data_IF_645077477416
#
_entry.id   IF_645077477416
#
_cell.length_a   1.000
_cell.length_b   1.000
_cell.length_c   1.000
_cell.angle_alpha   90.00
_cell.angle_beta   90.00
_cell.angle_gamma   90.00
#
_symmetry.space_group_name_H-M   'P 1'
#
loop_
_entity.id
_entity.type
_entity.pdbx_description
1 polymer ?
#
# COMPACT_ATOMS: atom_id res chain seq x y z
N UNK A 1 -20.28 -21.66 -44.17
CA UNK A 1 -20.74 -20.44 -43.29
C UNK A 1 -19.16 -20.30 -42.17
N UNK A 2 -18.41 -18.99 -42.47
CA UNK A 2 -17.69 -18.36 -41.63
C UNK A 2 -16.51 -18.62 -41.10
N UNK A 3 -15.37 -18.58 -41.51
CA UNK A 3 -14.15 -18.65 -40.77
C UNK A 3 -13.84 -17.59 -40.14
N UNK A 4 -13.03 -18.09 -39.27
CA UNK A 4 -12.18 -16.35 -38.84
C UNK A 4 -10.62 -16.98 -37.80
N UNK A 5 -9.37 -16.47 -38.72
CA UNK A 5 -8.43 -16.60 -38.18
C UNK A 5 -8.23 -16.24 -36.40
N UNK A 6 -7.33 -16.41 -34.99
CA UNK A 6 -6.78 -16.09 -34.61
C UNK A 6 -5.02 -16.49 -35.12
N UNK A 7 -4.32 -16.43 -35.53
CA UNK A 7 -3.15 -16.48 -35.72
C UNK A 7 -2.23 -16.69 -34.20
N UNK A 8 -1.69 -17.65 -33.77
CA UNK A 8 -0.49 -17.50 -32.40
C UNK A 8 0.38 -17.10 -32.87
N UNK A 9 0.34 -15.57 -32.49
CA UNK A 9 1.82 -14.96 -32.06
C UNK A 9 2.59 -15.03 -30.73
N UNK A 10 3.72 -16.06 -30.96
CA UNK A 10 4.71 -16.51 -30.09
C UNK A 10 5.62 -15.39 -30.06
N UNK A 11 5.52 -14.72 -29.52
CA UNK A 11 6.56 -13.84 -28.56
C UNK A 11 7.24 -14.57 -27.70
N UNK A 12 8.60 -15.45 -28.34
CA UNK A 12 9.69 -15.75 -27.35
C UNK A 12 10.37 -14.91 -26.64
N UNK A 13 9.32 -13.93 -25.62
CA UNK A 13 10.52 -12.99 -25.10
C UNK A 13 11.49 -13.97 -24.30
N UNK A 14 12.42 -13.93 -25.03
CA UNK A 14 14.15 -14.69 -24.56
C UNK A 14 14.25 -14.13 -22.96
N UNK A 15 13.98 -14.26 -22.16
CA UNK A 15 14.58 -13.88 -20.95
C UNK A 15 16.07 -15.02 -20.45
N UNK A 16 16.78 -13.64 -21.68
CA UNK A 16 18.50 -13.82 -20.88
C UNK A 16 17.71 -13.46 -19.48
N UNK A 17 17.95 -14.60 -18.36
CA UNK A 17 18.55 -14.73 -16.72
C UNK A 17 19.90 -13.93 -16.87
N UNK A 18 19.94 -12.73 -17.07
CA UNK A 18 21.25 -12.00 -16.41
C UNK A 18 21.55 -12.21 -14.96
N UNK A 19 22.33 -13.30 -14.31
CA UNK A 19 22.58 -13.39 -13.54
C UNK A 19 23.58 -11.72 -13.06
N UNK A 20 22.42 -10.95 -12.62
CA UNK A 20 23.29 -10.29 -12.04
C UNK A 20 24.39 -11.22 -10.64
N UNK A 21 25.28 -10.64 -10.42
CA UNK A 21 26.55 -10.60 -9.50
C UNK A 21 25.69 -10.40 -8.18
N UNK A 22 25.72 -11.62 -7.45
CA UNK A 22 25.20 -11.40 -6.04
C UNK A 22 25.50 -10.46 -5.44
N UNK A 23 24.65 -9.21 -5.20
CA UNK A 23 24.75 -7.95 -4.86
C UNK A 23 25.20 -8.26 -3.32
N UNK A 24 26.43 -8.29 -2.41
CA UNK A 24 26.96 -8.36 -0.83
C UNK A 24 25.61 -7.91 -0.39
N UNK A 25 24.88 -8.55 0.03
CA UNK A 25 23.43 -8.14 0.93
C UNK A 25 24.12 -7.70 2.01
N UNK A 26 24.58 -6.80 3.01
CA UNK A 26 24.38 -5.99 4.06
C UNK A 26 23.63 -6.21 5.15
N UNK A 27 23.80 -7.10 6.31
CA UNK A 27 23.02 -7.69 6.90
C UNK A 27 23.11 -7.41 8.69
N UNK A 28 22.35 -7.34 9.63
CA UNK A 28 22.23 -6.96 10.93
C UNK A 28 20.85 -8.10 11.38
N UNK A 29 21.33 -9.02 12.55
CA UNK A 29 20.57 -9.87 13.08
C UNK A 29 20.75 -9.46 14.35
N UNK A 30 19.22 -9.24 14.84
CA UNK A 30 19.20 -8.47 16.39
C UNK A 30 19.31 -9.74 17.47
N UNK A 31 20.02 -9.23 18.50
CA UNK A 31 20.25 -10.23 19.94
C UNK A 31 20.55 -9.90 20.46
N UNK A 32 20.64 -9.92 21.92
CA UNK A 32 21.04 -9.38 23.41
C UNK A 32 21.89 -8.55 23.52
N UNK A 33 22.81 -9.05 22.67
CA UNK A 33 24.30 -8.37 22.13
C UNK A 33 24.09 -7.24 20.89
N UNK A 34 23.82 -7.63 19.68
CA UNK A 34 23.49 -6.62 19.02
C UNK A 34 21.62 -6.09 18.54
N UNK A 35 21.82 -4.51 18.52
CA UNK A 35 21.00 -3.91 18.96
C UNK A 35 20.39 -3.26 17.22
N UNK A 36 21.48 -3.43 16.41
CA UNK A 36 21.41 -2.88 14.86
C UNK A 36 21.13 -1.65 15.00
N UNK A 37 21.78 -1.08 15.82
CA UNK A 37 21.09 0.85 16.21
C UNK A 37 21.91 1.60 14.33
N UNK A 38 20.81 2.44 14.41
CA UNK A 38 21.13 2.69 12.70
C UNK A 38 22.50 3.27 12.66
N UNK A 39 23.31 4.16 13.89
CA UNK A 39 24.49 4.48 14.07
C UNK A 39 25.58 3.79 13.45
N UNK A 40 25.16 1.92 14.33
CA UNK A 40 26.33 0.92 14.26
C UNK A 40 25.80 0.63 12.30
N UNK A 41 25.24 0.71 11.71
CA UNK A 41 25.11 0.38 10.23
C UNK A 41 26.15 1.28 9.32
N UNK A 42 27.07 0.48 9.52
CA UNK A 42 28.61 1.14 8.60
C UNK A 42 28.57 0.37 7.31
N UNK A 43 28.19 -0.60 7.05
CA UNK A 43 28.57 -1.54 6.02
C UNK A 43 26.82 -1.31 5.40
N UNK A 44 26.73 -0.86 3.71
CA UNK A 44 25.74 -0.82 2.87
C UNK A 44 25.72 -1.83 1.99
N UNK A 45 24.63 -1.93 1.73
CA UNK A 45 25.10 -2.70 0.11
C UNK A 45 24.84 -1.84 -0.74
N UNK A 46 24.89 -2.13 -2.12
CA UNK A 46 25.41 -0.83 -3.49
C UNK A 46 23.86 -0.36 -3.32
N UNK A 47 22.53 -0.83 -2.75
CA UNK A 47 21.43 0.05 -3.10
C UNK A 47 21.23 1.21 -1.75
N UNK A 48 22.42 0.75 -0.93
CA UNK A 48 22.18 1.96 0.33
C UNK A 48 21.22 1.30 1.53
N UNK A 49 20.87 -0.09 1.36
CA UNK A 49 20.37 -0.46 2.71
C UNK A 49 21.06 -1.60 3.73
N UNK A 50 20.32 -1.86 4.49
CA UNK A 50 20.84 -3.01 5.30
C UNK A 50 19.38 -3.70 5.59
N UNK A 51 19.49 -5.50 5.56
CA UNK A 51 18.45 -6.31 5.83
C UNK A 51 18.72 -6.33 7.50
N UNK A 52 17.32 -5.84 8.06
CA UNK A 52 17.09 -6.25 9.45
C UNK A 52 16.60 -7.54 9.71
N UNK A 53 17.41 -8.67 10.70
CA UNK A 53 16.50 -10.04 10.72
C UNK A 53 16.00 -9.47 12.08
N UNK A 54 15.38 -9.48 12.56
CA UNK A 54 14.59 -9.08 13.95
C UNK A 54 13.96 -10.63 15.20
N UNK A 55 14.01 -11.63 14.21
CA UNK A 55 14.06 -13.19 14.59
C UNK A 55 12.57 -13.03 15.79
N UNK A 56 12.88 -13.74 16.79
CA UNK A 56 11.69 -13.56 18.05
C UNK A 56 10.18 -14.26 16.91
N UNK A 57 9.09 -14.24 17.46
CA UNK A 57 7.78 -14.16 16.63
C UNK A 57 7.91 -14.11 15.18
N UNK A 58 9.00 -12.81 14.56
CA UNK A 58 8.50 -12.68 13.17
C UNK A 58 8.75 -13.88 12.14
N UNK A 59 7.74 -13.94 11.15
CA UNK A 59 7.77 -14.95 9.96
C UNK A 59 6.84 -15.08 9.07
N UNK A 60 7.23 -15.52 7.68
CA UNK A 60 6.36 -15.27 6.83
C UNK A 60 5.22 -16.97 7.18
N UNK A 61 4.01 -16.73 5.87
CA UNK A 61 2.75 -17.29 5.84
C UNK A 61 3.40 -18.45 5.98
N UNK A 62 3.87 -19.41 5.43
CA UNK A 62 4.54 -21.02 5.20
C UNK A 62 6.10 -21.22 5.80
N UNK A 63 5.82 -22.74 5.82
CA UNK A 63 7.30 -23.35 6.58
C UNK A 63 8.11 -23.32 5.07
N UNK A 64 9.33 -23.42 4.91
CA UNK A 64 10.26 -23.64 3.91
C UNK A 64 9.69 -24.76 2.37
N UNK A 65 9.23 -24.20 1.26
CA UNK A 65 9.06 -24.83 0.28
C UNK A 65 9.65 -24.58 -0.80
N UNK A 66 9.96 -25.40 -1.86
CA UNK A 66 10.23 -24.98 -2.97
C UNK A 66 9.95 -26.42 -4.21
N UNK A 67 8.93 -25.46 -5.36
CA UNK A 67 8.60 -26.61 -6.13
C UNK A 67 8.81 -26.11 -7.77
N UNK A 68 9.66 -27.04 -7.69
CA UNK A 68 10.95 -27.25 -9.20
C UNK A 68 9.79 -27.59 -10.54
N UNK A 69 8.13 -27.51 -10.38
CA UNK A 69 7.60 -27.48 -11.45
C UNK A 69 6.60 -26.47 -11.54
N UNK A 70 6.28 -25.68 -10.77
CA UNK A 70 5.73 -24.63 -10.84
C UNK A 70 6.25 -23.09 -10.15
N UNK A 71 7.54 -23.66 -9.78
CA UNK A 71 8.41 -22.23 -9.46
C UNK A 71 8.12 -21.55 -8.26
N UNK A 72 6.35 -22.18 -7.69
CA UNK A 72 6.11 -21.42 -6.09
C UNK A 72 7.22 -21.74 -5.04
N UNK A 73 7.26 -20.71 -4.39
CA UNK A 73 8.16 -20.78 -3.18
C UNK A 73 7.88 -20.06 -2.30
N UNK A 74 8.21 -20.82 -0.66
CA UNK A 74 8.10 -20.21 0.47
C UNK A 74 9.19 -19.84 1.40
N UNK A 75 9.52 -18.83 1.97
CA UNK A 75 10.49 -18.88 2.92
C UNK A 75 10.40 -18.32 4.26
N UNK A 76 10.17 -18.84 5.31
CA UNK A 76 9.53 -18.80 6.53
C UNK A 76 10.49 -17.64 7.12
N UNK A 77 11.80 -16.84 6.55
CA UNK A 77 12.46 -16.09 7.38
C UNK A 77 11.69 -14.67 6.55
N UNK A 78 11.57 -13.77 8.16
CA UNK A 78 11.47 -12.95 7.80
C UNK A 78 12.73 -11.79 7.96
N UNK A 79 12.12 -10.49 7.30
CA UNK A 79 13.43 -9.61 7.38
C UNK A 79 12.92 -8.15 6.95
N UNK A 80 13.19 -7.19 7.54
CA UNK A 80 12.73 -5.44 6.47
C UNK A 80 14.11 -4.57 6.30
N UNK A 81 13.79 -3.66 5.76
CA UNK A 81 15.03 -3.00 4.98
C UNK A 81 14.75 -1.83 5.52
N UNK A 82 16.03 -1.74 6.14
CA UNK A 82 16.76 -0.02 6.48
C UNK A 82 17.49 0.83 5.38
N UNK A 83 17.09 2.06 4.89
CA UNK A 83 18.29 3.00 4.27
C UNK A 83 18.60 3.78 4.95
N UNK A 84 19.64 4.20 6.05
CA UNK A 84 19.70 5.08 7.02
C UNK A 84 20.18 6.56 5.82
N UNK A 85 19.81 7.29 6.95
CA UNK A 85 20.28 9.03 6.00
C UNK A 85 21.69 8.91 5.86
N UNK A 86 22.42 9.09 4.22
CA UNK A 86 23.76 9.52 4.71
C UNK A 86 24.28 10.27 5.11
N UNK A 87 23.76 11.40 5.46
CA UNK A 87 24.31 12.68 6.92
C UNK A 87 24.09 12.50 8.14
N UNK A 88 23.25 11.06 8.50
CA UNK A 88 23.02 10.90 9.68
C UNK A 88 22.37 11.30 10.34
N UNK A 89 21.43 12.37 9.62
CA UNK A 89 20.03 13.67 10.09
C UNK A 89 19.02 12.34 10.47
N UNK A 90 18.40 12.11 11.74
CA UNK A 90 17.45 11.16 12.02
C UNK A 90 15.88 11.87 12.00
N UNK A 91 15.97 13.23 11.50
CA UNK A 91 14.63 14.06 11.99
C UNK A 91 13.76 13.67 10.48
N UNK A 92 13.69 12.88 9.77
CA UNK A 92 12.19 12.50 8.68
C UNK A 92 12.72 11.25 8.93
N UNK A 93 11.85 10.05 8.97
CA UNK A 93 11.53 9.07 8.54
C UNK A 93 10.05 8.53 8.12
N UNK A 94 10.83 7.51 6.35
CA UNK A 94 9.36 7.41 6.20
C UNK A 94 9.27 5.57 6.34
N UNK A 95 8.30 5.17 6.98
CA UNK A 95 7.93 3.89 7.37
C UNK A 95 6.82 3.45 6.24
N UNK A 96 7.20 2.10 5.00
CA UNK A 96 7.00 2.11 3.74
C UNK A 96 6.38 0.67 4.06
N UNK A 97 5.23 0.01 3.73
CA UNK A 97 4.39 -0.90 3.94
C UNK A 97 4.58 -1.29 2.31
N UNK A 98 4.85 -2.97 1.98
CA UNK A 98 4.52 -3.84 0.54
C UNK A 98 3.46 -4.10 0.49
N UNK A 99 3.22 -4.02 -0.90
CA UNK A 99 2.02 -4.93 -1.29
C UNK A 99 2.24 -6.17 -1.67
N UNK A 100 1.35 -7.06 -1.97
CA UNK A 100 1.72 -8.60 -3.08
C UNK A 100 0.63 -8.97 -2.28
N UNK A 101 -0.77 -8.66 -3.03
CA UNK A 101 -1.73 -9.39 -2.87
C UNK A 101 -2.63 -9.48 -1.12
N UNK A 102 -3.34 -10.75 -0.93
CA UNK A 102 -3.84 -11.32 0.44
C UNK A 102 -4.81 -12.53 0.21
N UNK A 103 -4.96 -12.99 0.61
CA UNK A 103 -6.13 -14.41 0.85
C UNK A 103 -7.40 -13.60 1.82
N UNK A 104 -8.33 -14.22 1.59
CA UNK A 104 -9.50 -13.89 1.80
C UNK A 104 -10.70 -14.99 2.78
N UNK A 105 -10.39 -15.86 2.61
CA UNK A 105 -10.79 -16.76 3.50
C UNK A 105 -10.07 -18.28 3.18
N UNK A 106 -10.36 -19.27 4.17
CA UNK A 106 -9.71 -20.57 4.38
C UNK A 106 -9.23 -21.24 2.53
N UNK A 107 -10.10 -20.74 1.83
CA UNK A 107 -9.56 -21.25 0.62
C UNK A 107 -8.51 -20.67 -0.28
N UNK A 108 -8.53 -20.07 0.02
CA UNK A 108 -7.80 -18.87 -0.90
C UNK A 108 -6.34 -18.60 -0.06
N UNK A 109 -6.61 -18.90 1.81
CA UNK A 109 -4.97 -19.15 2.42
C UNK A 109 -4.63 -20.56 2.64
N UNK A 110 -5.16 -21.22 1.88
CA UNK A 110 -4.44 -22.45 1.87
C UNK A 110 -3.04 -22.92 0.88
N UNK A 111 -2.04 -23.68 1.43
CA UNK A 111 -0.61 -23.61 0.82
C UNK A 111 -1.16 -24.58 -0.10
N UNK A 112 -1.80 -25.72 -0.08
CA UNK A 112 -2.26 -26.15 -1.33
C UNK A 112 -2.56 -25.31 -2.65
N UNK A 113 -3.55 -24.46 -2.47
CA UNK A 113 -4.07 -23.68 -3.39
C UNK A 113 -2.72 -23.03 -3.81
N UNK A 114 -2.81 -21.90 -3.33
CA UNK A 114 -1.52 -21.06 -3.64
C UNK A 114 0.13 -21.26 -4.40
N UNK A 115 0.48 -22.50 -3.75
CA UNK A 115 1.42 -23.25 -4.58
C UNK A 115 0.86 -23.69 -6.12
N UNK A 116 -1.06 -24.28 -6.09
CA UNK A 116 -0.85 -24.71 -7.28
C UNK A 116 -1.75 -23.67 -8.64
N UNK A 117 -1.85 -22.26 -7.73
CA UNK A 117 -2.09 -21.06 -8.50
C UNK A 117 -0.69 -20.89 -9.34
N UNK A 118 0.53 -21.48 -8.48
CA UNK A 118 2.24 -20.66 -9.04
C UNK A 118 1.76 -19.12 -9.30
N UNK A 119 2.64 -18.87 -10.55
CA UNK A 119 2.81 -17.17 -11.11
C UNK A 119 1.19 -16.34 -10.53
N UNK A 120 0.20 -17.24 -10.27
CA UNK A 120 -1.03 -16.46 -10.00
C UNK A 120 -1.40 -16.93 -8.11
N UNK A 121 -0.44 -17.28 -7.65
CA UNK A 121 -0.32 -16.82 -6.05
C UNK A 121 -1.32 -15.76 -5.74
N UNK A 122 -2.38 -15.73 -4.77
CA UNK A 122 -3.08 -14.81 -4.48
C UNK A 122 -2.11 -13.73 -3.08
N UNK A 123 -0.90 -14.41 -2.54
CA UNK A 123 -0.45 -12.88 -2.01
C UNK A 123 1.19 -13.56 -2.61
N UNK A 124 2.24 -12.95 -1.94
CA UNK A 124 3.69 -12.99 -1.78
C UNK A 124 4.11 -13.66 -0.74
N UNK A 125 4.61 -14.59 -0.93
CA UNK A 125 5.01 -15.49 0.69
C UNK A 125 6.31 -16.06 0.89
N UNK A 126 7.20 -14.56 0.39
CA UNK A 126 8.41 -14.20 0.81
C UNK A 126 8.83 -13.35 0.91
N UNK A 127 9.54 -12.85 1.94
CA UNK A 127 10.18 -11.58 2.28
C UNK A 127 10.63 -10.98 1.74
N UNK A 128 10.70 -9.63 0.39
CA UNK A 128 11.67 -9.20 -0.58
C UNK A 128 12.27 -8.17 -0.08
N UNK A 129 13.64 -7.72 -0.50
CA UNK A 129 14.15 -6.73 -0.98
C UNK A 129 13.35 -5.79 -1.71
N UNK A 130 13.75 -4.33 -1.67
CA UNK A 130 12.90 -3.81 -2.79
C UNK A 130 14.41 -2.15 -2.87
N UNK A 131 14.26 -1.68 -4.09
CA UNK A 131 15.86 -0.91 -4.45
C UNK A 131 15.23 -0.03 -5.38
N UNK A 132 13.51 0.67 -5.80
CA UNK A 132 12.99 1.21 -6.70
C UNK A 132 11.52 2.04 -5.85
N UNK A 133 11.39 3.08 -6.79
CA UNK A 133 10.02 4.04 -6.07
C UNK A 133 10.47 5.14 -5.10
N UNK A 134 9.68 4.81 -4.21
CA UNK A 134 9.82 6.31 -3.10
C UNK A 134 11.21 5.56 -2.47
N UNK A 135 11.30 4.57 -2.57
CA UNK A 135 12.40 4.01 -1.49
C UNK A 135 13.97 4.08 -2.17
N UNK A 136 13.56 4.65 -3.52
CA UNK A 136 15.06 4.58 -4.21
C UNK A 136 15.88 5.95 -4.31
N UNK A 137 17.22 5.66 -3.11
CA UNK A 137 17.66 7.15 -3.03
C UNK A 137 18.90 7.67 -4.31
N UNK A 138 18.89 6.93 -5.28
CA UNK A 138 19.46 6.93 -5.90
C UNK A 138 18.69 7.92 -7.73
N UNK A 139 17.04 7.46 -7.19
CA UNK A 139 16.52 8.21 -8.24
C UNK A 139 16.45 10.01 -7.92
N UNK A 140 17.38 10.59 -8.89
CA UNK A 140 17.35 12.22 -8.61
C UNK A 140 16.51 13.14 -8.40
N UNK A 141 15.08 13.32 -8.80
CA UNK A 141 14.04 13.57 -8.38
C UNK A 141 13.19 13.03 -7.03
N UNK A 142 13.10 11.91 -6.41
CA UNK A 142 13.31 11.39 -5.19
C UNK A 142 12.95 12.17 -3.80
N UNK A 143 11.78 13.10 -3.46
CA UNK A 143 11.76 13.55 -2.78
C UNK A 143 12.03 13.30 -0.81
N UNK A 144 12.27 11.52 -1.02
CA UNK A 144 12.36 10.91 -0.27
C UNK A 144 14.14 10.36 0.30
N UNK A 145 14.70 10.66 -0.95
CA UNK A 145 16.29 9.96 -0.99
C UNK A 145 17.05 10.40 0.06
N UNK A 146 17.16 11.54 0.48
CA UNK A 146 17.74 11.91 2.11
C UNK A 146 16.52 11.72 3.11
N UNK A 147 16.11 11.20 2.90
CA UNK A 147 15.00 10.46 4.40
C UNK A 147 15.65 9.25 4.92
N UNK A 148 15.40 8.78 6.11
CA UNK A 148 15.06 7.42 6.75
C UNK A 148 14.33 6.78 6.05
N UNK A 149 14.66 5.55 5.84
CA UNK A 149 13.74 4.94 5.41
C UNK A 149 13.35 3.47 5.92
N UNK A 150 12.32 3.09 6.25
CA UNK A 150 12.11 1.49 6.59
C UNK A 150 11.24 1.22 5.98
N UNK A 151 11.56 -0.04 5.11
CA UNK A 151 10.99 -0.50 4.41
C UNK A 151 10.35 -2.01 4.97
N UNK A 152 9.10 -2.01 5.17
CA UNK A 152 8.26 -3.61 6.00
C UNK A 152 8.00 -4.16 4.68
N UNK A 153 8.76 -5.66 4.09
CA UNK A 153 8.10 -6.54 3.34
C UNK A 153 7.22 -6.86 3.99
N UNK A 154 6.03 -7.93 2.70
CA UNK A 154 4.99 -8.34 3.03
C UNK A 154 4.78 -9.91 2.47
N UNK A 155 4.54 -10.77 3.89
CA UNK A 155 4.89 -12.05 3.04
C UNK A 155 3.57 -13.05 3.60
N UNK A 156 2.93 -12.20 3.79
CA UNK A 156 1.69 -13.45 5.14
C UNK A 156 0.55 -13.60 4.88
N UNK A 157 -0.16 -13.02 3.35
CA UNK A 157 -1.38 -13.02 2.84
C UNK A 157 -2.77 -12.26 4.00
N UNK A 158 -2.17 -11.47 4.78
CA UNK A 158 -3.15 -11.27 5.76
C UNK A 158 -2.90 -9.21 6.37
N UNK A 159 -2.62 -8.67 4.96
CA UNK A 159 -2.63 -6.93 4.74
C UNK A 159 -1.74 -6.59 6.04
N UNK A 160 -0.67 -6.99 6.54
CA UNK A 160 0.29 -6.69 7.66
C UNK A 160 -0.84 -6.49 9.40
N UNK A 161 -1.80 -7.02 9.91
CA UNK A 161 -2.38 -7.04 10.73
C UNK A 161 -2.37 -8.53 11.14
N UNK A 162 -2.54 -9.00 10.44
CA UNK A 162 -3.14 -10.44 10.97
C UNK A 162 -2.31 -11.05 11.82
N UNK A 163 -2.79 -11.66 12.88
CA UNK A 163 -1.63 -12.39 14.18
C UNK A 163 -3.11 -14.17 14.12
N UNK A 164 -3.06 -14.53 13.66
CA UNK A 164 -3.66 -16.04 13.71
C UNK A 164 -2.93 -17.08 13.26
N UNK A 165 -3.15 -18.30 13.43
CA UNK A 165 -2.63 -19.51 12.77
C UNK A 165 -3.93 -20.11 12.27
N UNK A 166 -3.98 -20.31 11.16
CA UNK A 166 -5.13 -21.64 10.24
C UNK A 166 -4.34 -22.80 10.36
N UNK A 167 -5.00 -24.16 10.65
CA UNK A 167 -4.57 -25.39 10.49
C UNK A 167 -4.53 -25.48 9.46
N UNK A 168 -3.86 -26.76 8.72
CA UNK A 168 -3.55 -26.89 7.27
C UNK A 168 -5.05 -27.01 6.81
N UNK A 169 -5.57 -26.87 5.44
CA UNK A 169 -6.68 -27.09 4.98
C UNK A 169 -6.30 -26.90 3.09
N UNK A 170 -7.22 -28.18 2.81
CA UNK A 170 -7.62 -28.16 1.32
C UNK A 170 -8.60 -28.79 1.10
N UNK A 171 -9.70 -27.94 0.07
CA UNK A 171 -11.04 -27.97 -0.30
C UNK A 171 -11.22 -28.77 -1.25
N UNK A 172 -9.76 -29.53 -1.96
CA UNK A 172 -9.82 -30.36 -3.41
C UNK A 172 -10.42 -29.45 -4.21
N UNK A 173 -10.22 -28.14 -4.62
CA UNK A 173 -10.49 -27.03 -5.15
C UNK A 173 -8.86 -27.32 -6.05
N UNK A 174 -8.18 -26.81 -5.31
CA UNK A 174 -6.35 -27.21 -5.88
C UNK A 174 -6.12 -28.53 -6.66
N UNK A 175 -6.99 -29.39 -6.67
CA UNK A 175 -6.92 -30.53 -7.52
C UNK A 175 -7.13 -30.01 -8.87
N UNK A 176 -8.05 -29.08 -9.68
CA UNK A 176 -8.60 -29.10 -10.09
C UNK A 176 -7.52 -27.58 -11.48
N UNK A 177 -6.66 -27.59 -10.15
CA UNK A 177 -5.13 -26.59 -11.37
C UNK A 177 -4.35 -27.05 -11.39
N UNK A 178 -4.47 -28.50 -11.68
CA UNK A 178 -3.59 -29.53 -12.27
C UNK A 178 -1.94 -29.73 -11.67
N UNK A 179 -1.56 -29.14 -10.31
CA UNK A 179 -0.71 -29.27 -9.69
C UNK A 179 -0.56 -30.42 -8.32
N UNK A 180 -0.67 -31.78 -9.02
CA UNK A 180 -0.79 -32.36 -7.70
C UNK A 180 0.47 -32.38 -6.91
N UNK A 181 1.60 -31.89 -7.32
CA UNK A 181 2.93 -31.94 -6.70
C UNK A 181 2.84 -30.88 -5.30
N UNK A 182 1.70 -30.21 -5.08
CA UNK A 182 1.29 -29.00 -4.05
C UNK A 182 0.24 -29.43 -3.14
N UNK A 183 -0.02 -30.69 -3.05
CA UNK A 183 -1.22 -31.60 -2.27
C UNK A 183 -0.75 -32.01 -1.05
N UNK A 184 -1.12 -32.11 -0.43
CA UNK A 184 -1.21 -33.21 0.68
C UNK A 184 0.45 -32.72 1.51
N UNK A 185 0.72 -31.59 1.57
CA UNK A 185 1.64 -30.77 2.37
C UNK A 185 1.73 -30.73 3.72
N UNK A 186 0.22 -30.37 4.50
CA UNK A 186 -0.07 -30.56 6.00
C UNK A 186 0.17 -29.41 5.93
N UNK A 187 0.57 -28.66 5.72
CA UNK A 187 1.25 -26.78 5.96
C UNK A 187 0.17 -25.63 6.80
N UNK A 188 0.41 -25.59 8.12
CA UNK A 188 -0.80 -24.78 8.16
C UNK A 188 0.12 -23.20 7.79
N UNK A 189 -0.85 -22.55 7.83
CA UNK A 189 -0.72 -20.92 7.55
C UNK A 189 -0.53 -20.07 8.74
N UNK A 190 0.39 -19.15 8.61
CA UNK A 190 1.00 -18.11 10.10
C UNK A 190 0.49 -16.56 9.37
N UNK A 191 -0.80 -16.35 9.74
CA UNK A 191 -1.40 -14.66 9.71
C UNK A 191 -0.59 -14.21 10.55
N UNK A 192 1.20 -13.56 10.18
CA UNK A 192 2.27 -13.33 11.28
C UNK A 192 1.89 -11.95 10.59
N UNK A 193 1.61 -10.94 10.05
CA UNK A 193 1.85 -9.38 9.79
C UNK A 193 1.72 -8.31 11.23
N UNK A 194 1.44 -8.58 11.85
CA UNK A 194 1.13 -7.73 12.64
C UNK A 194 2.41 -8.16 13.99
N UNK A 195 3.16 -9.07 13.64
CA UNK A 195 4.22 -9.42 14.89
C UNK A 195 5.30 -9.05 14.10
N UNK A 196 5.18 -9.13 12.15
CA UNK A 196 6.34 -8.36 11.42
C UNK A 196 6.24 -7.09 11.65
N UNK A 197 5.17 -6.55 11.13
CA UNK A 197 5.33 -5.18 11.32
C UNK A 197 5.79 -3.75 12.65
N UNK A 198 5.27 -4.76 13.82
CA UNK A 198 5.55 -4.45 15.06
C UNK A 198 7.16 -4.61 14.89
N UNK A 199 7.51 -5.59 14.69
CA UNK A 199 9.04 -5.89 14.88
C UNK A 199 10.08 -4.54 14.21
N UNK A 200 9.39 -4.12 13.19
CA UNK A 200 9.96 -3.32 12.17
C UNK A 200 9.45 -1.97 13.06
N UNK A 201 8.56 -1.44 13.34
CA UNK A 201 8.36 -0.37 14.35
C UNK A 201 9.05 0.00 15.50
N UNK A 202 8.73 -1.12 16.39
CA UNK A 202 9.45 -0.88 17.51
C UNK A 202 11.31 -0.79 17.58
N UNK A 203 11.69 -1.27 16.15
CA UNK A 203 13.03 -0.75 15.72
C UNK A 203 13.03 0.30 15.35
N UNK A 204 12.49 0.97 14.83
CA UNK A 204 12.09 2.19 14.28
C UNK A 204 12.28 3.57 15.19
N UNK A 205 11.37 3.53 16.13
CA UNK A 205 10.72 3.93 17.17
C UNK A 205 12.45 4.31 18.15
N UNK A 206 12.52 2.87 18.69
CA UNK A 206 14.09 2.95 18.84
C UNK A 206 15.15 3.55 18.65
N UNK A 207 15.39 3.40 16.96
CA UNK A 207 16.46 4.19 16.91
C UNK A 207 16.13 5.62 15.65
N UNK A 208 15.06 5.90 15.70
CA UNK A 208 14.40 7.47 15.48
C UNK A 208 13.14 7.81 16.27
N UNK A 209 13.42 8.78 17.68
CA UNK A 209 12.52 8.47 18.46
C UNK A 209 11.86 9.73 18.28
N UNK A 210 12.78 10.66 18.47
CA UNK A 210 12.24 12.35 17.79
C UNK A 210 12.31 12.91 16.03
N UNK A 211 11.29 11.79 15.89
CA UNK A 211 11.27 13.08 14.43
C UNK A 211 10.46 13.85 14.16
N UNK A 212 11.11 15.39 13.35
CA UNK A 212 10.32 16.34 13.18
C UNK A 212 9.00 16.02 11.79
N UNK A 213 9.44 14.97 11.37
CA UNK A 213 8.61 14.70 10.25
C UNK A 213 8.38 12.88 9.64
N UNK A 214 7.24 12.29 10.36
CA UNK A 214 7.05 11.26 9.74
C UNK A 214 5.85 10.90 9.03
N UNK A 215 6.44 9.71 7.78
CA UNK A 215 5.60 9.45 6.90
C UNK A 215 5.17 8.19 6.98
N UNK A 216 4.04 7.30 6.86
CA UNK A 216 3.78 6.12 7.01
C UNK A 216 3.09 5.70 5.92
N UNK A 217 3.38 4.85 4.45
CA UNK A 217 3.13 5.11 3.32
C UNK A 217 2.95 3.57 3.14
N UNK A 218 2.44 3.23 1.69
CA UNK A 218 2.01 1.36 1.46
C UNK A 218 1.80 1.29 -0.01
N UNK A 219 1.92 0.61 -0.42
CA UNK A 219 1.15 0.11 -2.24
C UNK A 219 0.63 -1.17 -2.16
N UNK A 220 -0.72 -1.32 -2.46
CA UNK A 220 -1.39 -2.71 -2.80
C UNK A 220 -1.90 -2.89 -1.18
N UNK A 221 -2.23 -4.16 -0.82
CA UNK A 221 -1.85 -4.76 0.71
C UNK A 221 -1.08 -3.42 1.45
N UNK A 222 -0.25 -3.26 0.79
CA UNK A 222 0.45 -1.99 2.09
C UNK A 222 0.03 -1.13 2.14
N UNK A 223 -0.82 -0.43 1.40
CA UNK A 223 -1.42 1.04 1.38
C UNK A 223 -2.67 0.50 2.48
N UNK A 224 -3.15 -0.47 2.80
CA UNK A 224 -4.33 -0.64 3.81
C UNK A 224 -2.96 -0.86 5.08
N UNK A 225 -2.10 -1.49 5.28
CA UNK A 225 -1.32 -1.42 6.27
C UNK A 225 -0.63 -0.23 6.65
N UNK A 226 -0.45 0.62 6.07
CA UNK A 226 -0.05 1.98 6.05
C UNK A 226 -1.85 2.90 6.99
N UNK A 227 -2.60 2.72 6.38
CA UNK A 227 -3.71 2.74 6.61
C UNK A 227 -3.87 2.60 8.51
N UNK A 228 -3.83 1.13 8.68
CA UNK A 228 -4.76 0.41 9.85
C UNK A 228 -3.54 0.83 10.70
N UNK A 229 -2.28 1.04 10.83
CA UNK A 229 -1.19 1.20 11.61
C UNK A 229 -1.19 2.78 12.02
N UNK A 230 -1.86 3.45 11.62
CA UNK A 230 -1.63 4.79 11.38
C UNK A 230 -1.91 5.62 12.77
N UNK A 231 -3.04 5.19 13.45
CA UNK A 231 -3.33 5.74 14.60
C UNK A 231 -2.53 5.29 15.96
N UNK A 232 -2.09 4.02 16.17
CA UNK A 232 -0.53 3.08 16.33
C UNK A 232 0.80 3.95 16.06
N UNK A 233 0.96 4.51 15.06
CA UNK A 233 1.81 4.68 14.81
C UNK A 233 1.92 6.52 15.30
N UNK A 234 0.68 7.24 15.13
CA UNK A 234 0.66 8.39 16.01
C UNK A 234 1.17 8.42 17.52
N UNK A 235 0.35 7.33 17.97
CA UNK A 235 0.45 6.65 19.80
C UNK A 235 2.33 6.63 19.80
N UNK A 236 2.55 5.58 19.07
CA UNK A 236 3.94 5.22 19.67
C UNK A 236 5.01 6.54 19.07
N UNK A 237 4.96 6.99 18.27
CA UNK A 237 5.84 8.74 18.41
C UNK A 237 5.45 9.68 19.45
N UNK A 238 4.08 9.30 19.65
CA UNK A 238 3.50 10.40 20.45
C UNK A 238 3.38 11.70 20.04
N UNK A 239 3.06 11.26 18.13
CA UNK A 239 2.99 12.83 16.95
C UNK A 239 2.32 14.08 17.70
N UNK A 240 1.36 14.50 18.69
CA UNK A 240 0.38 15.46 19.37
C UNK A 240 1.33 15.68 20.13
N UNK A 241 1.61 15.38 20.98
CA UNK A 241 2.64 15.63 21.97
C UNK A 241 3.95 16.27 21.68
N UNK A 242 4.65 15.77 20.93
CA UNK A 242 6.08 16.46 19.97
C UNK A 242 5.81 16.95 19.20
N UNK A 243 4.41 17.32 18.75
CA UNK A 243 4.43 18.34 17.15
C UNK A 243 4.98 17.94 16.40
N UNK A 244 5.26 16.49 16.19
CA UNK A 244 5.48 15.43 15.07
C UNK A 244 4.31 15.87 13.38
N UNK A 245 5.76 16.29 12.48
CA UNK A 245 4.38 15.98 11.08
C UNK A 245 4.09 15.02 10.65
N UNK A 246 2.75 14.30 11.23
CA UNK A 246 2.43 12.73 10.56
C UNK A 246 2.05 13.03 9.31
N UNK A 247 2.61 11.61 8.46
CA UNK A 247 1.33 11.71 7.29
C UNK A 247 1.33 10.62 6.74
N UNK A 248 0.45 10.17 6.07
CA UNK A 248 -0.20 8.94 5.75
C UNK A 248 -0.27 8.71 4.34
N UNK A 249 0.41 7.58 3.37
CA UNK A 249 0.42 7.68 2.07
C UNK A 249 -0.18 6.62 1.54
N UNK A 250 -1.30 6.01 1.10
CA UNK A 250 -2.45 5.10 0.55
C UNK A 250 -1.94 5.14 -1.03
N UNK A 251 -1.73 3.77 -1.59
CA UNK A 251 -1.10 3.75 -2.86
C UNK A 251 -1.97 2.88 -3.31
N UNK A 252 -3.14 2.72 -4.28
CA UNK A 252 -3.80 1.59 -5.17
C UNK A 252 -4.57 1.02 -4.43
N UNK A 253 -5.31 1.58 -3.38
CA UNK A 253 -6.64 0.86 -2.13
C UNK A 253 -7.14 1.93 -1.56
N UNK A 254 -8.17 1.68 -1.56
CA UNK A 254 -8.98 2.41 -0.59
C UNK A 254 -10.19 1.71 0.20
N UNK A 255 -10.35 0.16 0.35
CA UNK A 255 -11.19 -0.92 0.61
C UNK A 255 -12.40 -0.72 -0.12
N UNK A 256 -12.73 -0.74 -1.67
CA UNK A 256 -13.64 -1.00 -2.38
C UNK A 256 -13.63 -3.00 -2.51
N UNK A 257 -14.59 -3.17 -1.46
CA UNK A 257 -15.08 -4.40 -1.26
C UNK A 257 -16.78 -4.51 -1.28
N UNK A 258 -17.40 -6.08 -1.69
CA UNK A 258 -18.68 -6.00 -1.18
C UNK A 258 -19.14 -5.71 -0.13
N UNK A 259 -20.71 -5.25 0.00
CA UNK A 259 -21.21 -4.45 0.94
C UNK A 259 -21.24 -5.76 1.73
N UNK A 260 -21.50 -7.11 1.62
CA UNK A 260 -21.77 -8.18 2.18
C UNK A 260 -20.42 -8.53 2.89
N UNK A 261 -18.93 -8.34 2.71
CA UNK A 261 -18.05 -8.58 2.68
C UNK A 261 -16.69 -7.61 3.16
N UNK A 262 -17.38 -6.65 4.35
CA UNK A 262 -16.93 -5.03 4.68
C UNK A 262 -15.14 -5.53 4.65
N UNK A 263 -14.47 -4.69 4.73
CA UNK A 263 -13.03 -4.57 5.26
C UNK A 263 -12.86 -5.17 6.65
N UNK A 264 -13.85 -4.59 7.46
CA UNK A 264 -13.47 -5.17 9.11
C UNK A 264 -13.56 -6.50 9.05
N UNK A 265 -14.82 -6.96 8.32
CA UNK A 265 -14.70 -9.14 8.22
C UNK A 265 -13.14 -8.95 8.14
N UNK A 266 -12.46 -8.75 7.21
CA UNK A 266 -11.51 -9.55 6.42
C UNK A 266 -10.59 -9.44 7.47
N UNK A 267 -10.40 -8.34 8.23
CA UNK A 267 -9.64 -7.84 8.83
C UNK A 267 -9.75 -8.70 10.52
N UNK A 268 -10.50 -8.68 10.51
CA UNK A 268 -10.88 -9.49 11.94
C UNK A 268 -10.82 -10.85 11.10
N UNK A 269 -11.15 -11.76 10.14
CA UNK A 269 -10.70 -13.13 9.71
C UNK A 269 -9.12 -13.15 10.36
N UNK A 270 -8.41 -11.98 9.75
CA UNK A 270 -7.03 -12.59 10.21
C UNK A 270 -6.44 -12.01 11.77
N UNK A 271 -7.42 -11.77 12.58
CA UNK A 271 -7.33 -11.81 13.85
C UNK A 271 -7.17 -9.95 13.80
N UNK A 272 -6.78 -9.22 13.43
CA UNK A 272 -6.20 -7.88 13.43
C UNK A 272 -7.04 -6.85 13.87
N UNK A 273 -8.32 -7.34 14.05
CA UNK A 273 -9.36 -6.32 15.12
C UNK A 273 -8.98 -6.76 16.57
N UNK A 274 -8.14 -7.52 17.06
CA UNK A 274 -7.84 -7.83 18.58
C UNK A 274 -7.67 -6.22 18.86
N UNK A 275 -7.73 -5.86 20.20
CA UNK A 275 -7.34 -4.76 21.20
C UNK A 275 -5.77 -4.75 21.51
N UNK A 276 -5.60 -3.37 20.57
CA UNK A 276 -3.86 -2.99 21.31
C UNK A 276 -2.72 -3.82 20.14
N UNK A 277 -3.45 -4.94 18.97
CA UNK A 277 -2.68 -4.78 17.78
C UNK A 277 -2.40 -3.43 16.90
N UNK A 278 -3.03 -3.73 15.53
CA UNK A 278 -2.46 -2.42 14.84
C UNK A 278 -3.67 -1.21 15.18
N UNK A 279 -4.64 -1.57 15.96
CA UNK A 279 -5.55 -0.48 16.78
C UNK A 279 -5.72 -0.23 18.15
N UNK A 280 -5.56 1.38 18.70
CA UNK A 280 -6.28 1.48 19.56
C UNK A 280 -7.87 1.15 19.68
N UNK A 281 -7.86 0.94 21.13
CA UNK A 281 -8.88 0.43 21.91
C UNK A 281 -10.62 0.87 20.97
N UNK A 282 -10.30 1.78 21.15
CA UNK A 282 -11.93 3.02 20.31
C UNK A 282 -11.73 2.23 18.59
N UNK A 283 -10.70 2.44 17.71
CA UNK A 283 -10.98 1.43 16.49
C UNK A 283 -10.92 0.35 16.40
N UNK A 284 -10.25 -0.30 17.34
CA UNK A 284 -10.54 -1.59 17.81
C UNK A 284 -12.01 -2.11 17.79
N UNK A 285 -12.30 -1.38 18.81
CA UNK A 285 -14.27 -1.53 19.41
C UNK A 285 -14.99 -1.41 17.53
N UNK A 286 -14.54 -0.27 17.01
CA UNK A 286 -15.04 -0.26 15.36
C UNK A 286 -15.32 -1.35 14.48
N UNK A 287 -13.75 -1.76 14.39
CA UNK A 287 -13.59 -3.19 13.74
C UNK A 287 -13.83 -4.12 13.75
N UNK A 288 -14.12 -4.31 15.41
CA UNK A 288 -14.99 -5.62 15.90
C UNK A 288 -16.54 -5.80 15.34
N UNK A 289 -17.39 -4.20 15.44
CA UNK A 289 -18.60 -4.47 15.07
C UNK A 289 -19.34 -4.78 13.66
N UNK A 290 -20.31 -5.83 14.37
CA UNK A 290 -21.04 -6.62 13.42
C UNK A 290 -21.26 -5.69 11.70
N UNK A 291 -21.59 -4.57 11.94
CA UNK A 291 -21.76 -3.87 9.94
C UNK A 291 -21.07 -2.86 10.14
N UNK A 292 -19.89 -2.52 10.75
CA UNK A 292 -19.06 -1.42 10.35
C UNK A 292 -18.38 -2.13 9.31
N UNK A 293 -18.66 -0.61 8.23
CA UNK A 293 -18.30 -0.48 6.99
C UNK A 293 -16.60 -0.36 7.33
N UNK A 294 -15.88 -0.44 5.15
CA UNK A 294 -14.91 -0.02 5.30
C UNK A 294 -14.92 1.64 5.77
N UNK A 295 -15.61 2.00 5.58
CA UNK A 295 -15.95 3.78 5.62
C UNK A 295 -15.89 3.88 7.34
N UNK A 296 -16.54 3.75 7.77
CA UNK A 296 -16.97 3.43 9.82
C UNK A 296 -15.46 3.73 10.11
N UNK A 297 -14.20 2.26 9.41
CA UNK A 297 -12.98 1.96 10.19
C UNK A 297 -12.08 3.05 9.71
N UNK A 298 -12.17 3.67 8.78
CA UNK A 298 -10.92 4.30 8.03
C UNK A 298 -11.63 5.91 8.62
N UNK A 299 -12.84 6.27 9.00
CA UNK A 299 -13.48 7.77 9.15
C UNK A 299 -12.83 7.78 11.09
N UNK A 300 -13.01 6.40 11.32
CA UNK A 300 -12.11 6.15 12.52
C UNK A 300 -10.87 6.92 13.18
N UNK A 301 -9.81 5.77 12.20
CA UNK A 301 -8.75 6.14 11.89
C UNK A 301 -8.29 8.06 11.79
N UNK A 302 -9.25 8.66 11.10
CA UNK A 302 -9.05 10.03 9.96
C UNK A 302 -9.82 11.00 11.52
N UNK A 303 -10.21 10.35 12.24
CA UNK A 303 -10.85 11.32 13.60
C UNK A 303 -10.16 11.35 14.47
N UNK A 304 -9.29 9.95 14.90
CA UNK A 304 -8.91 10.01 15.53
C UNK A 304 -7.03 10.83 16.14
N UNK A 305 -6.98 11.34 14.90
CA UNK A 305 -5.99 12.53 14.83
C UNK A 305 -6.28 13.57 13.09
N UNK A 306 -6.93 14.34 13.31
CA UNK A 306 -7.42 14.92 12.50
C UNK A 306 -6.33 15.89 11.83
N UNK A 307 -4.93 16.04 12.38
CA UNK A 307 -3.79 17.04 11.57
C UNK A 307 -3.36 15.84 11.24
N UNK A 308 -3.07 14.64 11.24
CA UNK A 308 -2.85 13.61 9.97
C UNK A 308 -3.43 14.30 8.66
N UNK A 309 -1.88 14.59 8.05
CA UNK A 309 -2.53 14.38 6.05
C UNK A 309 -2.66 13.13 5.19
N UNK A 310 -3.35 13.17 4.78
CA UNK A 310 -3.59 11.35 4.00
C UNK A 310 -3.62 12.12 2.77
N UNK A 311 -2.75 11.36 1.96
CA UNK A 311 -2.91 11.34 0.55
C UNK A 311 -3.10 9.78 0.12
N UNK A 312 -4.08 9.79 -1.33
CA UNK A 312 -4.71 8.66 -1.68
C UNK A 312 -4.60 8.63 -3.26
N UNK A 313 -3.76 7.68 -3.53
CA UNK A 313 -3.34 7.89 -5.04
C UNK A 313 -3.76 6.13 -5.36
N UNK A 314 -4.86 7.03 -6.61
CA UNK A 314 -5.70 5.84 -7.61
C UNK A 314 -5.53 5.52 -8.82
N UNK A 315 -5.59 4.43 -9.21
CA UNK A 315 -5.95 4.68 -10.99
C UNK A 315 -7.93 4.44 -10.71
N UNK A 316 -8.61 5.20 -11.77
CA UNK A 316 -9.68 5.02 -11.86
C UNK A 316 -10.20 3.48 -12.20
N UNK A 317 -9.20 2.45 -12.65
CA UNK A 317 -9.74 1.56 -13.34
C UNK A 317 -9.00 0.46 -12.36
N UNK A 318 -8.25 0.26 -11.70
CA UNK A 318 -7.51 -0.36 -11.28
C UNK A 318 -7.77 -1.96 -11.28
N UNK A 319 -7.13 -2.99 -12.03
CA UNK A 319 -7.33 -4.19 -12.23
C UNK A 319 -6.99 -5.23 -11.03
N UNK A 320 -6.13 -4.94 -10.36
CA UNK A 320 -6.22 -5.43 -9.21
C UNK A 320 -7.47 -5.49 -8.24
N UNK A 321 -7.77 -4.13 -7.75
CA UNK A 321 -8.66 -3.82 -7.24
C UNK A 321 -9.89 -4.50 -7.57
N UNK A 322 -9.83 -4.54 -8.86
CA UNK A 322 -11.59 -5.26 -9.50
C UNK A 322 -11.36 -6.50 -9.05
N UNK A 323 -10.30 -7.29 -9.13
CA UNK A 323 -9.63 -8.96 -9.37
C UNK A 323 -9.79 -9.12 -7.76
N UNK A 324 -9.59 -8.12 -6.89
CA UNK A 324 -9.99 -8.63 -4.93
C UNK A 324 -11.19 -8.85 -4.93
N UNK A 325 -11.98 -7.29 -5.51
CA UNK A 325 -13.43 -7.53 -5.62
C UNK A 325 -14.48 -8.56 -5.75
N UNK A 326 -13.58 -9.49 -7.07
CA UNK A 326 -14.57 -10.45 -7.52
C UNK A 326 -14.16 -11.06 -6.71
N UNK A 327 -12.79 -11.19 -6.00
CA UNK A 327 -12.52 -12.57 -5.22
C UNK A 327 -13.53 -12.58 -4.09
N UNK A 328 -13.40 -11.73 -3.32
CA UNK A 328 -13.76 -10.78 -2.12
C UNK A 328 -15.60 -11.62 -2.15
N UNK A 329 -16.02 -11.48 -3.87
CA UNK A 329 -17.57 -11.50 -3.59
C UNK A 329 -17.72 -13.08 -4.31
N UNK A 330 -17.06 -13.62 -5.76
CA UNK A 330 -16.84 -14.76 -5.21
C UNK A 330 -16.17 -16.00 -5.33
N UNK A 331 -15.57 -15.95 -4.15
CA UNK A 331 -14.59 -16.59 -3.91
C UNK A 331 -13.71 -17.16 -4.63
N UNK A 332 -12.90 -18.32 -4.25
CA UNK A 332 -11.95 -18.80 -5.38
C UNK A 332 -12.57 -19.77 -6.64
N UNK A 333 -13.87 -19.93 -6.41
CA UNK A 333 -14.72 -20.86 -7.20
C UNK A 333 -14.73 -20.16 -8.26
N UNK A 334 -14.88 -18.29 -8.26
CA UNK A 334 -14.89 -17.79 -9.50
C UNK A 334 -13.88 -17.71 -10.20
N UNK A 335 -12.86 -17.83 -9.86
CA UNK A 335 -11.14 -17.76 -10.84
C UNK A 335 -11.78 -19.06 -12.17
N UNK A 336 -11.48 -18.18 -13.28
CA UNK A 336 -10.28 -16.74 -13.09
C UNK A 336 -10.93 -15.55 -13.11
N UNK A 337 -12.00 -15.58 -12.74
CA UNK A 337 -12.84 -14.01 -12.80
C UNK A 337 -13.15 -13.27 -14.41
N UNK A 338 -14.13 -14.20 -15.18
CA UNK A 338 -13.73 -14.10 -16.04
C UNK A 338 -15.18 -12.02 -16.47
N UNK A 339 -15.62 -11.61 -15.52
CA UNK A 339 -16.23 -10.37 -15.13
C UNK A 339 -15.73 -9.88 -14.34
N UNK A 340 -14.80 -9.11 -14.54
CA UNK A 340 -14.68 -8.04 -13.08
C UNK A 340 -15.71 -6.82 -13.14
N UNK A 341 -15.83 -6.51 -12.28
CA UNK A 341 -16.54 -5.07 -12.20
C UNK A 341 -16.03 -4.11 -13.09
N UNK A 342 -16.86 -2.96 -13.45
CA UNK A 342 -16.60 -1.99 -14.91
C UNK A 342 -15.78 -1.18 -13.96
N UNK A 343 -14.65 -0.25 -14.67
CA UNK A 343 -13.77 1.15 -13.68
C UNK A 343 -14.91 1.61 -13.81
N UNK A 344 -15.75 2.29 -14.39
CA UNK A 344 -16.90 3.41 -13.88
C UNK A 344 -17.63 3.11 -12.29
N UNK A 345 -17.57 1.70 -12.26
CA UNK A 345 -18.13 1.37 -11.10
C UNK A 345 -17.14 1.16 -9.96
N UNK A 346 -15.81 0.88 -10.25
CA UNK A 346 -14.69 0.73 -8.99
C UNK A 346 -14.48 2.51 -8.96
N UNK A 347 -14.42 3.22 -9.59
CA UNK A 347 -14.32 4.62 -9.77
C UNK A 347 -15.40 5.34 -9.16
N UNK A 348 -16.59 4.85 -9.44
CA UNK A 348 -17.85 5.79 -8.46
C UNK A 348 -17.86 4.78 -6.72
N UNK A 349 -17.51 3.68 -6.49
CA UNK A 349 -17.57 3.29 -5.25
C UNK A 349 -16.19 3.68 -5.02
N UNK A 350 -15.48 4.10 -4.94
CA UNK A 350 -13.88 4.61 -4.52
C UNK A 350 -13.94 6.51 -4.39
N UNK A 351 -14.80 7.03 -5.45
CA UNK A 351 -15.15 8.25 -5.11
C UNK A 351 -16.06 8.53 -4.01
N UNK A 352 -16.93 7.37 -3.66
CA UNK A 352 -18.04 7.81 -2.88
C UNK A 352 -17.28 7.71 -1.50
N UNK A 353 -15.94 6.59 -1.46
CA UNK A 353 -15.37 6.19 -0.14
C UNK A 353 -14.56 7.86 0.42
N UNK A 354 -13.90 7.86 -0.66
CA UNK A 354 -12.75 9.08 -0.23
C UNK A 354 -13.41 10.68 -0.06
N UNK A 355 -14.71 10.40 -0.82
CA UNK A 355 -15.76 12.04 -0.40
C UNK A 355 -16.18 11.68 1.01
N UNK A 356 -16.61 10.33 1.40
CA UNK A 356 -17.01 10.74 2.67
C UNK A 356 -15.54 10.75 3.76
N UNK A 357 -14.38 10.81 3.11
CA UNK A 357 -13.12 10.78 4.33
C UNK A 357 -12.97 12.10 4.10
N UNK A 358 -13.24 12.92 2.93
CA UNK A 358 -13.02 14.20 3.04
C UNK A 358 -13.90 15.36 3.83
N UNK A 359 -15.13 14.81 3.90
CA UNK A 359 -15.81 15.52 4.83
C UNK A 359 -15.83 15.28 6.74
N UNK A 360 -14.56 14.28 7.00
CA UNK A 360 -13.95 14.08 7.98
C UNK A 360 -12.75 15.16 8.88
N UNK A 361 -11.78 15.23 7.41
CA UNK A 361 -10.68 16.22 7.23
C UNK A 361 -10.33 16.79 6.28
N UNK A 362 -10.37 17.78 6.38
CA UNK A 362 -9.76 19.01 5.28
C UNK A 362 -8.36 18.76 4.68
N UNK A 363 -7.69 17.59 5.14
CA UNK A 363 -6.18 17.94 4.84
C UNK A 363 -6.54 16.03 4.10
N UNK A 364 -7.36 15.70 3.66
CA UNK A 364 -6.83 14.42 2.38
C UNK A 364 -6.77 15.30 1.04
N UNK A 365 -5.92 14.62 0.81
CA UNK A 365 -5.66 14.73 -0.82
C UNK A 365 -5.55 13.58 -1.57
N UNK A 366 -6.68 13.74 -2.65
CA UNK A 366 -6.87 12.59 -4.03
C UNK A 366 -5.88 12.98 -5.19
N UNK A 367 -5.05 11.91 -5.54
CA UNK A 367 -4.40 11.84 -6.81
C UNK A 367 -4.98 10.80 -7.96
N UNK A 368 -6.10 11.22 -8.77
CA UNK A 368 -6.36 9.96 -9.47
C UNK A 368 -5.88 10.05 -11.09
N UNK A 369 -5.47 8.61 -11.03
CA UNK A 369 -4.70 8.39 -12.56
C UNK A 369 -5.77 7.85 -13.98
N UNK A 370 -5.85 8.07 -14.77
CA UNK A 370 -6.80 7.35 -15.75
C UNK A 370 -6.21 6.39 -16.40
N UNK A 371 -7.02 4.70 -16.64
CA UNK A 371 -6.60 3.29 -16.72
C UNK A 371 -7.06 2.55 -15.74
N UNK A 372 -6.38 1.68 -15.80
CA UNK A 372 -6.10 0.70 -15.01
C UNK A 372 -5.10 0.33 -14.23
N UNK A 373 -4.09 0.60 -14.28
CA UNK A 373 -2.51 0.81 -13.42
C UNK A 373 -2.67 0.28 -12.19
N UNK A 374 -1.74 -0.37 -11.70
CA UNK A 374 -1.89 -0.65 -10.24
C UNK A 374 -0.51 -0.51 -9.54
N UNK A 375 -0.47 0.39 -8.74
CA UNK A 375 0.60 0.86 -7.68
C UNK A 375 1.63 2.18 -8.60
N UNK A 376 1.48 3.13 -8.34
CA UNK A 376 2.32 3.70 -8.92
C UNK A 376 3.68 4.64 -8.06
N UNK A 377 3.66 4.39 -6.57
CA UNK A 377 5.12 5.01 -5.67
C UNK A 377 6.21 3.51 -5.93
N UNK A 378 5.97 2.59 -6.07
CA UNK A 378 6.83 1.64 -6.51
C UNK A 378 7.66 1.79 -7.68
N UNK A 379 7.01 1.99 -8.69
CA UNK A 379 7.65 2.49 -9.96
C UNK A 379 8.96 3.47 -10.00
N UNK A 380 9.72 3.03 -10.98
CA UNK A 380 10.77 3.62 -10.85
C UNK A 380 11.19 5.24 -11.59
N UNK A 381 10.13 5.40 -12.05
CA UNK A 381 9.61 6.84 -12.51
C UNK A 381 8.17 7.68 -12.16
N UNK A 382 7.94 6.69 -10.85
CA UNK A 382 6.86 7.14 -10.05
C UNK A 382 6.68 8.99 -9.84
N UNK A 383 7.44 10.16 -10.14
CA UNK A 383 6.93 10.83 -10.03
C UNK A 383 6.75 11.36 -10.98
N UNK A 384 6.41 10.92 -12.60
CA UNK A 384 5.95 11.53 -13.63
C UNK A 384 4.74 10.85 -14.16
N UNK A 385 4.17 10.34 -12.75
CA UNK A 385 2.86 10.09 -13.19
C UNK A 385 1.91 10.82 -13.51
N UNK A 386 0.93 11.43 -14.15
CA UNK A 386 -0.15 12.16 -13.96
C UNK A 386 -1.48 11.97 -13.89
N UNK A 387 -1.85 12.95 -13.31
CA UNK A 387 -3.21 12.52 -12.62
C UNK A 387 -4.54 12.91 -13.78
N UNK A 388 -5.39 12.68 -13.65
CA UNK A 388 -6.68 13.56 -14.89
C UNK A 388 -6.79 14.72 -14.19
N UNK A 389 -6.30 15.91 -13.73
CA UNK A 389 -6.06 16.95 -13.39
C UNK A 389 -4.98 17.44 -14.35
N UNK A 390 -4.20 16.74 -14.83
CA UNK A 390 -2.69 17.04 -15.55
C UNK A 390 -1.19 17.67 -14.29
N UNK A 391 -1.65 17.19 -13.06
CA UNK A 391 -0.77 17.35 -12.46
C UNK A 391 -0.07 16.01 -12.05
N UNK A 392 1.88 16.33 -12.20
CA UNK A 392 2.09 15.08 -11.84
C UNK A 392 2.15 14.82 -9.88
N UNK A 393 2.62 13.22 -10.22
CA UNK A 393 2.61 12.57 -8.70
C UNK A 393 3.95 13.21 -7.86
N UNK A 394 5.22 13.21 -8.30
CA UNK A 394 6.32 14.33 -7.43
C UNK A 394 5.90 15.52 -7.05
N UNK A 395 4.88 16.29 -7.64
CA UNK A 395 4.80 17.45 -7.40
C UNK A 395 4.00 17.48 -6.15
N UNK A 396 2.61 16.86 -6.60
CA UNK A 396 1.37 16.61 -5.89
C UNK A 396 2.22 16.06 -4.46
N UNK A 397 3.36 15.03 -4.70
CA UNK A 397 3.91 14.49 -3.32
C UNK A 397 4.72 15.64 -2.41
N UNK A 398 5.78 16.31 -3.28
CA UNK A 398 6.50 17.75 -2.44
C UNK A 398 5.58 18.61 -2.00
N UNK A 399 3.94 18.88 -2.73
CA UNK A 399 3.20 19.97 -1.82
C UNK A 399 3.11 19.18 -0.68
N UNK A 400 2.33 18.22 -0.41
CA UNK A 400 1.37 17.20 0.21
C UNK A 400 3.03 17.51 1.38
N UNK A 401 3.72 17.08 1.28
CA UNK A 401 4.98 16.92 2.21
C UNK A 401 5.19 18.20 3.12
N UNK A 402 5.30 19.65 1.76
CA UNK A 402 5.56 20.78 2.69
C UNK A 402 4.01 21.89 3.02
N UNK A 403 3.06 21.06 2.56
CA UNK A 403 2.06 21.90 3.25
C UNK A 403 1.48 21.93 4.79
N UNK A 404 1.73 22.79 5.74
CA UNK A 404 1.33 23.18 7.17
C UNK A 404 0.15 23.73 7.28
N UNK A 405 -1.05 23.40 5.93
CA UNK A 405 -2.38 24.02 6.40
C UNK A 405 -3.36 23.62 6.02
N UNK A 406 -4.80 23.32 6.44
CA UNK A 406 -6.02 24.55 7.00
C UNK A 406 -5.91 26.21 5.75
N UNK A 407 -5.91 25.47 4.81
CA UNK A 407 -6.31 26.17 3.64
C UNK A 407 -7.34 25.79 2.61
N UNK A 408 -8.37 25.75 2.48
CA UNK A 408 -9.55 25.91 1.45
C UNK A 408 -8.59 26.23 0.14
N UNK A 409 -8.78 25.65 -0.26
CA UNK A 409 -8.46 26.35 -1.95
C UNK A 409 -9.71 25.58 -2.86
N UNK A 410 -10.55 25.81 -2.47
CA UNK A 410 -11.52 26.20 -3.49
C UNK A 410 -10.61 26.14 -4.92
N UNK A 411 -10.73 25.39 -6.05
CA UNK A 411 -10.49 25.23 -7.26
C UNK A 411 -11.21 26.25 -7.74
N UNK A 412 -10.95 27.91 -8.17
CA UNK A 412 -11.84 28.48 -8.67
C UNK A 412 -11.18 28.21 -10.29
N UNK A 413 -11.85 27.45 -11.23
CA UNK A 413 -11.86 28.02 -12.40
C UNK A 413 -11.17 29.16 -13.12
N UNK A 414 -9.68 28.58 -14.26
CA UNK A 414 -9.45 29.63 -14.87
C UNK A 414 -9.76 30.09 -15.61
N UNK A 415 -10.18 31.38 -15.44
CA UNK A 415 -10.47 32.06 -16.60
C UNK A 415 -9.39 32.29 -17.77
N UNK A 416 -9.99 32.51 -19.46
CA UNK A 416 -9.44 32.48 -20.48
C UNK A 416 -8.78 33.78 -20.39
N UNK A 417 -7.46 33.80 -20.82
CA UNK A 417 -7.04 34.87 -21.12
C UNK A 417 -7.43 35.55 -22.39
N UNK A 418 -7.45 36.47 -22.51
CA UNK A 418 -8.34 37.37 -23.58
C UNK A 418 -7.27 37.85 -24.53
N UNK A 419 -7.73 37.39 -25.90
CA UNK A 419 -7.34 37.93 -27.48
C UNK A 419 -7.77 39.23 -27.06
N UNK A 420 -7.41 40.68 -27.20
CA UNK A 420 -7.46 42.08 -27.95
C UNK A 420 -7.32 42.35 -29.22
N UNK A 421 -8.86 42.10 -29.90
CA UNK A 421 -7.92 43.88 -30.36
C UNK A 421 -8.59 44.74 -30.79
N UNK A 422 -8.52 46.21 -30.48
CA UNK A 422 -8.91 47.30 -31.55
C UNK A 422 -9.95 47.81 -31.05
N UNK A 423 -9.65 49.24 -30.37
CA UNK A 423 -10.95 50.59 -30.40
C UNK A 423 -10.67 50.96 -31.78
N UNK A 424 -12.03 52.00 -32.11
CA UNK A 424 -12.26 53.19 -32.01
C UNK A 424 -13.64 53.53 -31.87
N UNK A 425 -13.51 54.59 -31.08
CA UNK A 425 -14.94 55.50 -31.65
C UNK A 425 -15.92 56.00 -30.33
N UNK A 426 -15.60 56.80 -29.63
CA UNK A 426 -16.69 58.38 -29.44
C UNK A 426 -17.63 58.03 -29.23
N UNK A 427 -18.79 58.49 -28.59
CA UNK A 427 -19.19 59.70 -27.90
C UNK A 427 -19.55 59.51 -26.59
N UNK A 428 -19.68 60.93 -25.94
CA UNK A 428 -20.55 61.59 -25.36
C UNK A 428 -21.85 61.33 -24.93
N UNK A 429 -22.71 60.90 -23.65
CA UNK A 429 -23.65 62.00 -23.56
C UNK A 429 -24.29 61.43 -21.93
N UNK A 430 -24.96 62.56 -22.07
CA UNK A 430 -25.23 63.39 -19.92
C UNK A 430 -26.54 62.90 -19.34
N UNK A 431 -25.85 62.22 -18.62
CA UNK A 431 -27.59 61.92 -17.51
C UNK A 431 -28.64 63.16 -17.76
N UNK A 432 -30.01 62.77 -17.99
CA UNK A 432 -31.13 62.94 -17.10
C UNK A 432 -32.27 62.14 -17.26
N UNK A 433 -32.66 61.30 -16.54
CA UNK A 433 -33.86 62.06 -15.35
C UNK A 433 -35.32 62.38 -16.00
N UNK A 434 -36.37 61.02 -15.94
CA UNK A 434 -37.64 61.76 -15.36
C UNK A 434 -39.09 60.74 -16.02
N UNK A 435 -39.78 59.84 -15.21
CA UNK A 435 -41.40 59.89 -15.19
C UNK A 435 -41.35 59.03 -16.41
N UNK A 436 -41.44 57.50 -15.73
CA UNK A 436 -43.33 57.41 -14.94
C UNK A 436 -42.82 55.66 -13.99
#
# INVERSE_FOLDING_TARGET
>A
MVYCFATILLVVASVLVSLAPATAESICTLSDSEACTVESLSSLSDDGSVLIYPGGNTRCAFDNYQDSVTGFTTNSTYFFQVFPNTNHDKSKLLIFFQGGGGCTDNNTCAFGLECSLAENALFTTVATVRGAGVIDRFMVDNMFKEWNVVFVPYCTGDVHVGNRVLPPFESGLEQQLGNPQCLGKDFPMYMNGYNNSKSALDWALKNFPDVGNLVVGGASAGSLGAQFFSARIADMWEVDAKGTQFSVMADSYVGVLPASHPVPELVDYFGGCENGLAFPSEIAAVCNAENATTIDLVEALIEDNPEIKWLFINSKGDTVQRYYYALVDEGIQGYPFPNLMSEDDLYRNMSVILDAYQTKSPRITTFYVDGDHHVFTMDRNFTSYKSDKGLFLGDVINEWLTSNTSSNHAVNSVTALGTSPGTPGSSNIRRKAGVQ
#
